data_IF_353719644790
#
_entry.id   IF_353719644790
#
_cell.length_a   1.000
_cell.length_b   1.000
_cell.length_c   1.000
_cell.angle_alpha   90.00
_cell.angle_beta   90.00
_cell.angle_gamma   90.00
#
_symmetry.space_group_name_H-M   'P 1'
#
loop_
_entity.id
_entity.type
_entity.pdbx_description
1 polymer ?
#
# COMPACT_ATOMS: atom_id res chain seq x y z
N UNK A 1 26.48 -36.04 -21.58
CA UNK A 1 25.83 -35.16 -21.98
C UNK A 1 24.90 -33.91 -21.15
N UNK A 2 25.42 -32.74 -20.72
CA UNK A 2 25.21 -31.97 -19.48
C UNK A 2 23.74 -31.35 -20.14
N UNK A 3 22.37 -31.71 -19.16
CA UNK A 3 21.64 -30.51 -19.51
C UNK A 3 21.72 -29.57 -19.58
N UNK A 4 20.92 -28.88 -21.21
CA UNK A 4 21.22 -27.21 -21.60
C UNK A 4 20.59 -26.54 -20.31
N UNK A 5 21.61 -25.61 -20.11
CA UNK A 5 20.85 -24.92 -18.69
C UNK A 5 19.88 -24.04 -19.40
N UNK A 6 18.91 -24.55 -18.07
CA UNK A 6 17.72 -23.64 -18.14
C UNK A 6 17.27 -22.59 -17.10
N UNK A 7 17.45 -21.54 -17.65
CA UNK A 7 17.51 -20.46 -16.93
C UNK A 7 16.60 -19.88 -16.38
N UNK A 8 15.59 -20.61 -16.10
CA UNK A 8 14.40 -20.69 -15.17
C UNK A 8 14.37 -21.20 -14.35
N UNK A 9 15.24 -21.56 -13.77
CA UNK A 9 15.96 -22.30 -12.64
C UNK A 9 16.15 -20.94 -11.63
N UNK A 10 17.27 -20.71 -12.41
CA UNK A 10 18.01 -18.89 -11.84
C UNK A 10 17.19 -18.00 -11.28
N UNK A 11 16.09 -17.90 -12.15
CA UNK A 11 15.24 -16.79 -11.70
C UNK A 11 14.35 -17.25 -10.40
N UNK A 12 14.07 -18.39 -10.52
CA UNK A 12 13.49 -19.34 -8.98
C UNK A 12 14.69 -19.11 -7.73
N UNK A 13 15.62 -19.45 -7.69
CA UNK A 13 16.86 -19.49 -7.14
C UNK A 13 16.98 -17.71 -6.38
N UNK A 14 16.68 -16.26 -7.44
CA UNK A 14 17.34 -15.43 -7.17
C UNK A 14 16.14 -14.63 -6.80
N UNK A 15 14.81 -14.51 -7.17
CA UNK A 15 13.22 -14.00 -7.17
C UNK A 15 12.59 -15.14 -6.98
N UNK A 16 12.41 -15.71 -5.18
CA UNK A 16 11.17 -16.95 -5.20
C UNK A 16 10.17 -16.47 -5.22
N UNK A 17 10.05 -14.98 -4.88
CA UNK A 17 8.20 -14.98 -4.77
C UNK A 17 7.88 -14.08 -5.64
N UNK A 18 8.37 -14.23 -6.66
CA UNK A 18 7.91 -13.75 -8.28
C UNK A 18 8.35 -14.42 -8.84
N UNK A 19 9.47 -15.36 -9.40
CA UNK A 19 9.16 -16.49 -9.80
C UNK A 19 8.15 -17.55 -10.74
N UNK A 20 7.71 -17.43 -11.95
CA UNK A 20 6.42 -18.24 -12.44
C UNK A 20 4.89 -17.97 -11.82
N UNK A 21 4.62 -16.58 -10.95
CA UNK A 21 3.67 -16.23 -10.72
C UNK A 21 2.76 -15.53 -11.43
N UNK A 22 1.30 -15.74 -11.69
CA UNK A 22 0.29 -15.01 -12.46
C UNK A 22 0.40 -13.86 -12.01
N UNK A 23 -0.02 -13.17 -12.70
CA UNK A 23 -0.32 -11.24 -12.29
C UNK A 23 -1.13 -10.80 -11.22
N UNK A 24 -1.92 -11.63 -10.41
CA UNK A 24 -3.11 -11.58 -9.45
C UNK A 24 -1.88 -11.86 -8.28
N UNK A 25 -1.33 -13.26 -8.50
CA UNK A 25 -0.08 -13.24 -7.21
C UNK A 25 0.97 -12.62 -6.78
N UNK A 26 1.26 -11.95 -8.05
CA UNK A 26 2.18 -10.75 -8.11
C UNK A 26 2.03 -9.60 -7.46
N UNK A 27 0.37 -9.26 -7.91
CA UNK A 27 -0.02 -7.93 -6.66
C UNK A 27 -0.27 -8.71 -5.54
N UNK A 28 -1.01 -9.92 -5.04
CA UNK A 28 -1.15 -10.39 -3.76
C UNK A 28 0.54 -9.95 -2.76
N UNK A 29 1.25 -10.00 -3.74
CA UNK A 29 2.39 -10.22 -2.95
C UNK A 29 2.77 -8.95 -2.43
N UNK A 30 2.59 -7.86 -3.68
CA UNK A 30 3.02 -6.57 -2.93
C UNK A 30 2.42 -5.68 -2.22
N UNK A 31 0.81 -6.05 -2.62
CA UNK A 31 -0.05 -5.20 -1.86
C UNK A 31 0.16 -4.79 -0.44
N UNK A 32 0.58 -5.75 0.50
CA UNK A 32 1.05 -5.66 1.78
C UNK A 32 2.13 -4.82 2.17
N UNK A 33 3.48 -4.46 0.94
CA UNK A 33 4.18 -3.81 1.05
C UNK A 33 3.50 -2.25 0.83
N UNK A 34 2.73 -1.93 -0.31
CA UNK A 34 2.17 -1.02 -0.59
C UNK A 34 1.63 -0.42 0.68
N UNK A 35 0.28 -1.00 1.06
CA UNK A 35 -0.20 -0.74 2.70
C UNK A 35 0.32 -0.36 3.62
N UNK A 36 1.66 -0.46 4.03
CA UNK A 36 2.83 -0.47 4.71
C UNK A 36 3.39 0.83 5.03
N UNK A 37 3.79 1.27 3.21
CA UNK A 37 4.49 2.26 3.16
C UNK A 37 3.26 3.47 2.80
N UNK A 38 1.97 3.46 2.65
CA UNK A 38 1.62 4.49 2.33
C UNK A 38 0.53 4.72 3.93
N UNK A 39 0.62 3.64 4.69
CA UNK A 39 0.14 4.17 5.84
C UNK A 39 0.65 5.27 6.56
N UNK A 40 2.42 4.64 6.46
CA UNK A 40 3.19 5.31 7.04
C UNK A 40 3.31 6.63 6.25
N UNK A 41 3.24 7.00 5.13
CA UNK A 41 3.39 8.29 4.56
C UNK A 41 2.09 8.96 4.96
N UNK A 42 1.18 8.42 5.08
CA UNK A 42 -0.42 9.22 5.74
C UNK A 42 -0.11 9.98 7.31
N UNK A 43 0.62 9.16 8.18
CA UNK A 43 0.54 9.75 9.22
C UNK A 43 2.26 10.67 8.98
N UNK A 44 3.01 10.98 8.29
CA UNK A 44 3.91 11.76 7.94
C UNK A 44 3.38 13.01 7.53
N UNK A 45 2.31 13.04 6.74
CA UNK A 45 1.69 14.30 5.44
C UNK A 45 0.35 14.33 6.92
N UNK A 46 -0.21 13.85 7.99
CA UNK A 46 -0.67 14.34 8.97
C UNK A 46 -0.11 15.17 9.97
N UNK A 47 1.53 15.09 10.27
CA UNK A 47 2.58 15.66 11.11
C UNK A 47 2.87 16.97 10.34
N UNK A 48 3.32 16.43 9.23
CA UNK A 48 3.65 17.73 8.20
C UNK A 48 2.87 19.14 8.23
N UNK A 49 1.32 18.83 8.05
CA UNK A 49 0.60 19.23 7.94
C UNK A 49 0.10 20.15 9.02
N UNK A 50 0.50 19.41 10.35
CA UNK A 50 -0.03 20.03 11.92
C UNK A 50 0.70 20.97 12.13
N UNK A 51 2.46 20.51 11.56
CA UNK A 51 3.66 21.29 11.69
C UNK A 51 3.23 22.63 10.91
N UNK A 52 2.99 22.63 9.69
CA UNK A 52 2.99 24.33 8.92
C UNK A 52 1.56 25.22 9.08
N UNK A 53 0.98 24.50 9.90
CA UNK A 53 -0.30 24.99 10.62
C UNK A 53 0.08 26.13 11.91
N UNK A 54 1.18 25.19 12.96
CA UNK A 54 1.63 25.75 13.81
C UNK A 54 3.17 26.66 13.49
N UNK A 55 3.59 26.85 12.99
CA UNK A 55 4.41 27.33 12.07
C UNK A 55 4.40 28.43 11.21
N UNK A 56 2.66 28.37 11.26
CA UNK A 56 2.84 29.45 9.78
C UNK A 56 2.59 30.67 10.77
N UNK A 57 2.72 31.29 11.79
CA UNK A 57 2.91 32.40 12.11
C UNK A 57 1.63 33.17 12.26
N UNK A 58 0.44 32.65 11.88
CA UNK A 58 -0.62 33.51 11.03
C UNK A 58 -0.85 33.81 9.89
N UNK A 59 0.03 33.75 8.96
CA UNK A 59 -0.04 33.22 7.38
C UNK A 59 -0.91 32.66 6.59
N UNK A 60 -2.06 33.22 6.33
CA UNK A 60 -3.38 32.63 6.29
C UNK A 60 -2.79 31.74 4.82
N UNK A 61 -1.74 32.07 4.40
CA UNK A 61 -1.52 31.12 2.90
C UNK A 61 -0.82 29.64 3.64
N UNK A 62 0.07 29.52 4.65
CA UNK A 62 0.88 28.51 5.10
C UNK A 62 -0.49 27.62 6.12
N UNK A 63 -1.34 28.84 6.67
CA UNK A 63 -2.78 27.84 7.36
C UNK A 63 -3.50 27.16 6.36
N UNK A 64 -3.65 27.13 5.45
CA UNK A 64 -4.79 27.49 3.93
C UNK A 64 -3.96 25.88 3.64
N UNK A 65 -2.66 25.56 3.26
CA UNK A 65 -1.78 24.71 3.15
C UNK A 65 -1.63 23.55 3.89
N UNK A 66 -1.25 23.37 4.74
CA UNK A 66 -1.57 22.48 5.92
C UNK A 66 -2.68 21.83 6.13
N UNK A 67 -3.69 22.71 6.05
CA UNK A 67 -5.18 22.43 5.94
C UNK A 67 -5.56 21.73 4.84
N UNK A 68 -5.30 21.62 3.62
CA UNK A 68 -5.40 20.67 2.37
C UNK A 68 -4.36 19.53 2.96
N UNK A 69 -3.23 19.48 3.10
CA UNK A 69 -2.35 18.26 3.66
C UNK A 69 -2.81 17.43 4.38
N UNK A 70 -3.68 18.10 5.41
CA UNK A 70 -4.21 17.21 6.43
C UNK A 70 -5.43 16.54 6.02
N UNK A 71 -6.43 16.99 5.34
CA UNK A 71 -7.39 17.19 4.51
C UNK A 71 -6.87 15.74 3.54
N UNK A 72 -6.33 15.95 2.70
CA UNK A 72 -5.71 14.62 1.87
C UNK A 72 -5.21 13.47 2.52
N UNK A 73 -4.42 14.03 3.61
CA UNK A 73 -3.98 12.99 4.60
C UNK A 73 -5.54 12.06 5.15
N UNK A 74 -6.37 12.60 5.91
CA UNK A 74 -7.88 12.50 6.09
C UNK A 74 -8.49 11.91 4.93
N UNK A 75 -8.59 11.98 4.11
CA UNK A 75 -9.37 11.36 3.06
C UNK A 75 -8.90 10.32 2.37
N UNK A 76 -7.17 10.42 2.40
CA UNK A 76 -6.61 9.10 1.98
C UNK A 76 -6.60 7.66 2.78
N UNK A 77 -6.61 7.86 4.08
CA UNK A 77 -6.95 6.94 4.92
C UNK A 77 -8.41 6.65 5.15
N UNK A 78 -9.40 7.09 5.05
CA UNK A 78 -10.56 6.76 4.82
C UNK A 78 -11.16 5.80 3.72
N UNK A 79 -10.32 5.91 2.71
CA UNK A 79 -10.49 5.31 1.18
C UNK A 79 -9.78 3.91 1.56
N UNK A 80 -8.75 3.97 2.39
CA UNK A 80 -7.60 3.16 2.46
C UNK A 80 -8.39 2.16 3.68
N UNK A 81 -9.35 2.46 4.57
CA UNK A 81 -10.10 1.79 5.74
C UNK A 81 -11.41 1.46 4.90
N UNK A 82 -12.23 1.66 3.92
CA UNK A 82 -13.10 1.55 3.23
C UNK A 82 -12.41 0.68 2.22
N UNK A 83 -11.59 0.46 1.59
CA UNK A 83 -10.66 -0.23 0.61
C UNK A 83 -10.94 -1.56 1.23
N UNK A 84 -10.05 -1.70 2.20
CA UNK A 84 -9.69 -2.78 3.18
C UNK A 84 -10.95 -3.84 3.63
N UNK A 85 -12.30 -2.72 4.52
CA UNK A 85 -13.10 -3.25 4.66
C UNK A 85 -13.99 -4.22 3.41
N UNK A 86 -14.10 -3.46 2.64
CA UNK A 86 -14.77 -3.92 1.36
C UNK A 86 -14.27 -4.85 0.56
N UNK A 87 -13.10 -5.06 0.09
CA UNK A 87 -12.45 -5.93 -0.24
C UNK A 87 -12.43 -7.29 0.47
N UNK A 88 -11.92 -7.05 2.09
CA UNK A 88 -12.10 -8.23 2.75
C UNK A 88 -13.83 -8.94 2.80
N UNK A 89 -14.33 -7.80 2.89
CA UNK A 89 -15.49 -9.11 2.93
C UNK A 89 -16.27 -9.07 1.34
N UNK A 90 -15.83 -9.14 0.46
CA UNK A 90 -16.11 -9.35 -0.77
C UNK A 90 -15.07 -10.56 -0.93
N UNK A 91 -14.08 -10.91 -0.18
CA UNK A 91 -12.80 -12.32 -0.59
C UNK A 91 -14.14 -13.30 0.41
N UNK A 92 -14.40 -12.78 1.74
CA UNK A 92 -14.89 -13.66 2.35
C UNK A 92 -16.06 -14.26 1.48
N UNK A 93 -16.97 -13.49 0.85
CA UNK A 93 -18.30 -13.92 0.13
C UNK A 93 -17.80 -15.00 -1.16
N UNK A 94 -16.91 -14.77 -1.90
CA UNK A 94 -16.14 -15.28 -3.03
C UNK A 94 -15.38 -16.27 -2.31
N UNK A 95 -15.04 -16.57 -1.75
CA UNK A 95 -14.02 -17.62 -0.38
C UNK A 95 -12.58 -17.55 -0.92
N UNK A 96 -12.12 -16.32 -1.69
CA UNK A 96 -10.50 -16.33 -1.87
C UNK A 96 -9.71 -16.38 -0.84
N UNK A 97 -8.80 -17.64 -0.36
CA UNK A 97 -8.28 -17.59 0.38
C UNK A 97 -6.79 -16.40 -0.01
N UNK A 98 -6.56 -16.23 -1.01
CA UNK A 98 -5.44 -15.36 -1.47
C UNK A 98 -5.94 -13.83 -0.72
N UNK A 99 -6.92 -13.49 -1.19
CA UNK A 99 -7.43 -12.15 -1.05
C UNK A 99 -7.21 -12.38 0.69
N UNK A 100 -8.26 -13.29 1.06
CA UNK A 100 -8.60 -12.91 2.76
C UNK A 100 -6.70 -13.11 3.53
N UNK A 101 -6.21 -13.83 2.77
CA UNK A 101 -4.79 -14.48 4.00
C UNK A 101 -3.58 -12.47 3.99
N UNK A 102 -3.92 -11.90 2.85
CA UNK A 102 -3.30 -10.39 2.81
C UNK A 102 -4.05 -9.79 3.66
N UNK A 103 -5.28 -9.60 3.46
CA UNK A 103 -6.31 -8.70 4.83
C UNK A 103 -7.03 -9.80 6.04
N UNK A 104 -6.00 -10.58 6.60
CA UNK A 104 -6.60 -10.92 7.82
C UNK A 104 -6.20 -12.52 7.89
#
# INVERSE_FOLDING_TARGET
MQPPIDFSSLIQVTLPKLAGKNIGEIITTLLPYIFRIVSFILLFLLVLGGYEILTSQGDPKKVASGNQRILYAVIGFVIMLTSFLLVRTIGRILNIKQIIGIFG
#
